data_IF_977240612938
#
_entry.id   IF_977240612938
#
_cell.length_a   1.000
_cell.length_b   1.000
_cell.length_c   1.000
_cell.angle_alpha   90.00
_cell.angle_beta   90.00
_cell.angle_gamma   90.00
#
_symmetry.space_group_name_H-M   'P 1'
#
loop_
_entity.id
_entity.type
_entity.pdbx_description
1 polymer ?
#
# COMPACT_ATOMS: atom_id res chain seq x y z
N UNK A 1 13.65 -10.85 15.40
CA UNK A 1 13.04 -11.86 15.96
C UNK A 1 12.96 -13.43 15.24
N UNK A 2 13.77 -14.28 15.34
CA UNK A 2 13.75 -15.54 14.43
C UNK A 2 12.70 -16.28 15.12
N UNK A 3 11.61 -17.27 13.62
CA UNK A 3 10.51 -17.82 13.55
C UNK A 3 10.87 -18.52 12.42
N UNK A 4 10.02 -19.66 12.57
CA UNK A 4 10.05 -20.64 11.48
C UNK A 4 8.85 -20.69 10.92
N UNK A 5 8.07 -20.15 9.84
CA UNK A 5 6.76 -19.84 9.16
C UNK A 5 6.62 -21.10 8.28
N UNK A 6 5.55 -22.17 7.65
CA UNK A 6 4.81 -23.10 6.32
C UNK A 6 4.54 -21.87 5.41
N UNK A 7 5.32 -21.30 4.59
CA UNK A 7 4.63 -20.34 3.47
C UNK A 7 4.91 -21.01 2.03
N UNK A 8 3.73 -20.50 1.62
CA UNK A 8 3.89 -21.12 0.36
C UNK A 8 4.55 -20.95 -0.90
N UNK A 9 5.83 -21.95 -1.44
CA UNK A 9 6.90 -21.30 -2.00
C UNK A 9 6.64 -20.56 -3.08
N UNK A 10 5.86 -20.84 -4.31
CA UNK A 10 5.51 -20.11 -5.41
C UNK A 10 5.03 -18.55 -5.24
N UNK A 11 4.11 -18.50 -3.92
CA UNK A 11 3.95 -17.29 -3.67
C UNK A 11 5.45 -16.26 -3.07
N UNK A 12 6.28 -16.95 -2.41
CA UNK A 12 6.98 -16.34 -2.12
C UNK A 12 8.11 -15.90 -3.05
N UNK A 13 8.45 -17.26 -4.19
CA UNK A 13 9.38 -16.78 -4.62
C UNK A 13 8.49 -16.04 -6.36
N UNK A 14 7.38 -15.69 -6.34
CA UNK A 14 6.80 -15.11 -6.88
C UNK A 14 6.50 -13.10 -6.63
N UNK A 15 6.74 -13.16 -5.10
CA UNK A 15 6.64 -11.87 -4.22
C UNK A 15 8.57 -11.70 -4.54
N UNK A 16 9.24 -11.97 -4.11
CA UNK A 16 10.09 -11.76 -4.73
C UNK A 16 11.42 -11.27 -5.96
N UNK A 17 10.47 -12.01 -7.06
CA UNK A 17 10.72 -11.32 -8.21
C UNK A 17 10.19 -10.10 -8.91
N UNK A 18 8.48 -10.12 -8.25
CA UNK A 18 7.81 -9.06 -8.53
C UNK A 18 8.68 -7.64 -7.51
N UNK A 19 8.89 -7.76 -6.54
CA UNK A 19 9.67 -6.87 -5.75
C UNK A 19 11.38 -6.83 -5.81
N UNK A 20 11.96 -7.78 -6.15
CA UNK A 20 13.18 -7.79 -6.87
C UNK A 20 14.33 -7.50 -5.49
N UNK A 21 13.66 -8.30 -4.41
CA UNK A 21 14.27 -8.84 -3.20
C UNK A 21 14.75 -9.86 -3.39
N UNK A 22 16.22 -9.65 -2.80
CA UNK A 22 17.52 -10.83 -2.27
C UNK A 22 16.91 -11.76 -1.18
N UNK A 23 16.25 -11.82 -0.59
CA UNK A 23 15.83 -12.54 0.27
C UNK A 23 14.54 -12.65 1.03
N UNK A 24 13.94 -14.11 1.38
CA UNK A 24 12.42 -14.72 1.96
C UNK A 24 12.40 -13.34 2.90
N UNK A 25 13.50 -12.95 3.96
CA UNK A 25 12.89 -12.40 5.21
C UNK A 25 12.83 -10.67 4.51
N UNK A 26 13.65 -9.97 3.43
CA UNK A 26 12.89 -8.70 2.79
C UNK A 26 11.82 -8.63 2.35
N UNK A 27 11.38 -9.62 1.97
CA UNK A 27 9.74 -9.84 1.57
C UNK A 27 8.71 -9.80 2.10
N UNK A 28 9.03 -10.75 3.96
CA UNK A 28 8.15 -10.14 4.60
C UNK A 28 7.89 -9.37 5.59
N UNK A 29 9.42 -8.72 5.00
CA UNK A 29 8.99 -7.05 6.07
C UNK A 29 8.13 -6.25 4.80
N UNK A 30 8.47 -6.23 3.82
CA UNK A 30 8.06 -5.18 2.53
C UNK A 30 7.00 -5.65 2.75
N UNK A 31 6.24 -6.54 2.98
CA UNK A 31 4.86 -7.01 2.31
C UNK A 31 4.17 -6.76 4.18
N UNK A 32 4.23 -6.51 5.50
CA UNK A 32 4.29 -6.11 6.46
C UNK A 32 4.07 -4.90 6.74
N UNK A 33 4.83 -3.94 5.43
CA UNK A 33 4.96 -2.47 5.87
C UNK A 33 3.95 -2.29 4.69
N UNK A 34 3.83 -2.70 4.01
CA UNK A 34 2.75 -2.42 2.98
C UNK A 34 1.47 -2.56 3.29
N UNK A 35 0.71 -3.63 3.89
CA UNK A 35 0.16 -3.68 4.85
C UNK A 35 -0.23 -2.69 5.51
N UNK A 36 0.05 -2.50 6.55
CA UNK A 36 0.38 -1.32 7.27
C UNK A 36 0.39 0.05 6.63
N UNK A 37 0.85 0.45 5.30
CA UNK A 37 0.35 1.50 4.69
C UNK A 37 -0.56 1.75 4.03
N UNK A 38 -1.11 0.19 3.57
CA UNK A 38 -2.58 0.19 2.78
C UNK A 38 -3.67 0.39 3.85
N UNK A 39 -3.59 -0.13 5.13
CA UNK A 39 -4.49 0.03 6.00
C UNK A 39 -4.01 1.70 6.32
N UNK A 40 -3.42 2.16 6.66
CA UNK A 40 -3.22 3.78 6.93
C UNK A 40 -3.80 4.46 5.62
N UNK A 41 -4.16 3.96 4.40
CA UNK A 41 -4.64 5.08 3.63
C UNK A 41 -6.05 4.84 3.17
N UNK A 42 -6.27 3.38 3.34
CA UNK A 42 -7.51 3.03 4.25
C UNK A 42 -8.29 4.14 4.98
N UNK A 43 -7.95 4.47 5.93
CA UNK A 43 -8.03 5.17 7.30
C UNK A 43 -8.17 6.55 6.44
N UNK A 44 -7.67 7.34 5.42
CA UNK A 44 -7.45 8.84 5.16
C UNK A 44 -8.48 8.61 3.92
N UNK A 45 -8.48 7.54 3.30
CA UNK A 45 -10.67 7.39 2.20
C UNK A 45 -11.28 7.70 2.91
N UNK A 46 -11.71 7.36 4.05
CA UNK A 46 -12.85 7.53 4.97
C UNK A 46 -13.04 9.36 5.10
N UNK A 47 -12.24 9.94 4.98
CA UNK A 47 -12.24 11.28 4.77
C UNK A 47 -12.81 11.98 3.71
N UNK A 48 -12.80 11.25 2.57
CA UNK A 48 -13.26 11.51 1.08
C UNK A 48 -14.80 12.05 1.02
N UNK A 49 -15.24 13.49 1.30
CA UNK A 49 -16.60 13.87 0.63
C UNK A 49 -16.44 14.66 2.35
N UNK A 50 -15.83 14.72 3.31
CA UNK A 50 -16.28 14.50 4.76
C UNK A 50 -15.56 16.12 4.95
N UNK A 51 -14.19 16.06 4.76
CA UNK A 51 -13.39 17.79 4.18
C UNK A 51 -14.17 18.55 3.04
N UNK A 52 -14.97 19.61 3.50
CA UNK A 52 -14.71 20.45 2.95
C UNK A 52 -13.92 21.39 2.19
N UNK A 53 -13.79 21.41 0.99
CA UNK A 53 -12.99 22.48 0.40
C UNK A 53 -13.58 23.40 -0.09
N UNK A 54 -12.90 24.65 0.08
CA UNK A 54 -13.10 26.05 -0.04
C UNK A 54 -12.51 25.90 -1.76
N UNK A 55 -12.83 25.38 -2.66
CA UNK A 55 -12.13 25.89 -4.37
C UNK A 55 -13.37 25.39 -5.14
N UNK A 56 -13.62 26.50 -6.18
CA UNK A 56 -13.97 26.85 -7.37
C UNK A 56 -13.99 25.32 -8.22
N UNK A 57 -14.26 24.04 -8.36
CA UNK A 57 -13.43 23.33 -9.31
C UNK A 57 -14.04 23.66 -11.18
N UNK A 58 -15.23 24.98 -11.31
CA UNK A 58 -15.51 25.35 -12.66
C UNK A 58 -14.24 26.11 -12.72
N UNK A 59 -13.81 26.86 -11.92
CA UNK A 59 -12.32 28.12 -12.22
C UNK A 59 -11.18 27.71 -12.39
N UNK A 60 -10.96 26.36 -11.88
CA UNK A 60 -9.99 25.29 -11.71
C UNK A 60 -10.11 24.09 -12.90
N UNK A 61 -10.82 23.81 -13.97
CA UNK A 61 -10.99 23.25 -14.78
C UNK A 61 -11.20 23.82 -16.27
N UNK A 62 -11.12 25.22 -16.16
CA UNK A 62 -11.49 26.05 -17.22
C UNK A 62 -12.87 25.93 -18.33
N UNK A 63 -13.41 25.45 -17.64
CA UNK A 63 -14.73 24.81 -18.24
C UNK A 63 -15.74 26.39 -17.88
N UNK A 64 -15.58 26.80 -19.39
CA UNK A 64 -16.27 27.97 -19.44
C UNK A 64 -17.40 27.91 -20.27
#
# INVERSE_FOLDING_TARGET
>A
MRTTLDLPENLLNEAMRVTHTETKTAVIVLALEELIRKARIAELKQFKGKIELDIDLDILRARR
#
